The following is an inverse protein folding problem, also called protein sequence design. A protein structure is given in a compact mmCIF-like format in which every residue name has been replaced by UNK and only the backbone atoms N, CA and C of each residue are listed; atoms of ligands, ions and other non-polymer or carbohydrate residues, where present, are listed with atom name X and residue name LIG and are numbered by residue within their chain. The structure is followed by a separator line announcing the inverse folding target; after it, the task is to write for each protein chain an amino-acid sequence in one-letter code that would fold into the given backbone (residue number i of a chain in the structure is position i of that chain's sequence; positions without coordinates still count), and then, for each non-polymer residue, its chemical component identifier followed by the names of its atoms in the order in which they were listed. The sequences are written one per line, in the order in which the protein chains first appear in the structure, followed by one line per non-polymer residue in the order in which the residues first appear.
data_IF_564566468712
#
_entry.id   IF_564566468712
#
_cell.length_a   1.000
_cell.length_b   1.000
_cell.length_c   1.000
_cell.angle_alpha   90.00
_cell.angle_beta   90.00
_cell.angle_gamma   90.00
#
_symmetry.space_group_name_H-M   'P 1'
#
loop_
_entity.id
_entity.type
_entity.pdbx_description
1 polymer ?
#
# COMPACT_ATOMS: atom_id res chain seq x y z
N UNK A 1 17.79 43.84 -49.09
CA UNK A 1 17.66 42.35 -48.85
C UNK A 1 17.47 41.97 -47.26
N UNK A 2 16.44 41.66 -46.61
CA UNK A 2 15.58 41.65 -45.67
C UNK A 2 15.95 40.43 -44.95
N UNK A 3 17.22 40.14 -43.65
CA UNK A 3 17.48 38.60 -43.38
C UNK A 3 16.09 38.76 -42.65
N UNK A 4 15.48 37.36 -42.42
CA UNK A 4 14.18 36.93 -41.17
C UNK A 4 14.91 36.09 -40.57
N UNK A 5 15.83 36.12 -39.58
CA UNK A 5 15.68 35.65 -38.43
C UNK A 5 14.76 34.65 -37.64
N UNK A 6 14.97 33.59 -38.27
CA UNK A 6 13.92 32.26 -38.06
C UNK A 6 13.93 31.92 -36.14
N UNK A 7 13.49 32.85 -35.15
CA UNK A 7 13.59 31.48 -33.60
C UNK A 7 13.15 30.51 -34.06
N UNK A 8 14.06 29.30 -33.70
CA UNK A 8 14.03 28.07 -33.58
C UNK A 8 13.30 28.52 -32.23
N UNK A 9 11.54 27.88 -31.87
CA UNK A 9 11.33 27.60 -30.74
C UNK A 9 11.34 26.52 -30.05
N UNK A 10 12.83 26.03 -29.20
CA UNK A 10 13.36 24.78 -28.39
C UNK A 10 12.35 24.92 -27.52
N UNK A 11 11.03 24.07 -27.98
CA UNK A 11 10.44 23.26 -27.14
C UNK A 11 10.71 21.95 -26.37
N UNK A 12 11.38 22.75 -25.05
CA UNK A 12 11.61 21.27 -24.49
C UNK A 12 11.00 20.27 -24.13
N UNK A 13 10.93 19.24 -24.83
CA UNK A 13 9.64 18.00 -24.59
C UNK A 13 10.09 17.79 -23.52
N UNK A 14 8.79 17.85 -22.35
CA UNK A 14 8.83 17.93 -21.00
C UNK A 14 9.15 16.03 -20.72
N UNK A 15 10.09 15.84 -20.09
CA UNK A 15 9.85 14.31 -19.86
C UNK A 15 9.28 13.80 -19.27
N UNK A 16 8.04 12.59 -20.01
CA UNK A 16 7.37 12.08 -18.55
C UNK A 16 7.92 11.97 -17.39
N UNK A 17 7.17 12.14 -16.82
CA UNK A 17 7.03 11.72 -15.01
C UNK A 17 7.24 10.39 -14.71
N UNK A 18 7.81 9.87 -13.87
CA UNK A 18 8.55 8.39 -13.56
C UNK A 18 7.06 8.09 -12.94
N UNK A 19 6.70 6.57 -12.17
CA UNK A 19 5.58 6.22 -11.62
C UNK A 19 5.79 6.68 -10.11
N UNK A 20 5.08 6.85 -9.65
CA UNK A 20 5.05 7.35 -8.26
C UNK A 20 3.77 6.32 -7.39
N UNK A 21 4.12 5.67 -6.34
CA UNK A 21 3.20 4.51 -5.52
C UNK A 21 2.57 5.59 -4.51
N UNK A 22 1.50 5.66 -4.26
CA UNK A 22 0.47 6.08 -2.99
C UNK A 22 0.47 5.63 -2.00
N UNK A 23 -0.10 3.79 -2.35
CA UNK A 23 -0.35 2.86 -1.42
C UNK A 23 -0.27 1.51 -1.81
N UNK A 24 -0.35 0.75 -1.27
CA UNK A 24 -0.58 -0.67 -1.32
C UNK A 24 -1.48 -1.15 -0.32
N UNK A 25 -2.47 -1.94 -0.97
CA UNK A 25 -3.79 -2.76 -0.30
C UNK A 25 -3.63 -4.54 -0.91
N UNK A 26 -3.16 -4.93 0.39
CA UNK A 26 -3.50 -4.70 1.94
C UNK A 26 -2.10 -4.15 1.99
N UNK A 27 -2.32 -3.43 3.54
CA UNK A 27 -0.86 -2.91 3.78
C UNK A 27 0.26 -3.50 3.89
N UNK A 28 -0.14 -4.86 4.32
CA UNK A 28 0.71 -6.32 4.89
C UNK A 28 0.49 -7.26 3.76
N UNK A 29 1.42 -8.38 3.80
CA UNK A 29 1.40 -9.52 3.02
C UNK A 29 1.85 -10.69 3.74
N UNK A 30 1.13 -11.86 3.73
CA UNK A 30 1.48 -13.00 4.82
C UNK A 30 2.35 -13.91 3.92
N UNK A 31 3.45 -14.64 5.18
CA UNK A 31 4.36 -15.31 4.83
C UNK A 31 3.75 -16.49 3.96
N UNK A 32 4.39 -17.10 3.44
CA UNK A 32 4.18 -18.53 3.16
C UNK A 32 2.70 -18.43 2.02
N UNK A 33 2.25 -17.50 1.90
CA UNK A 33 0.93 -16.90 1.14
C UNK A 33 1.46 -16.26 -0.76
N UNK A 34 0.50 -16.66 -0.96
CA UNK A 34 -0.06 -15.52 -2.41
C UNK A 34 -0.67 -14.31 -2.29
N UNK A 35 -0.84 -13.71 -2.05
CA UNK A 35 -1.93 -12.02 -1.64
C UNK A 35 -1.72 -11.29 -2.96
N UNK A 36 -3.15 -11.08 -3.24
CA UNK A 36 -3.20 -10.05 -4.44
C UNK A 36 -2.97 -8.81 -3.85
N UNK A 37 -2.26 -8.14 -4.32
CA UNK A 37 -1.96 -6.24 -4.19
C UNK A 37 -2.59 -5.45 -4.93
N UNK A 38 -3.09 -4.50 -4.31
CA UNK A 38 -3.18 -3.38 -5.30
C UNK A 38 -2.48 -2.01 -4.86
N UNK A 39 -1.84 -2.07 -5.58
CA UNK A 39 -0.72 -0.83 -6.14
C UNK A 39 -1.28 0.25 -6.56
N UNK A 40 -1.59 1.57 -5.85
CA UNK A 40 -2.36 2.78 -6.51
C UNK A 40 -0.97 3.81 -6.52
N UNK A 41 -1.36 4.44 -7.14
CA UNK A 41 -0.75 6.00 -7.71
C UNK A 41 -0.70 6.95 -9.03
N UNK A 42 0.12 7.15 -9.34
CA UNK A 42 0.56 8.12 -10.32
C UNK A 42 1.29 7.68 -11.38
N UNK A 43 1.09 7.53 -12.67
CA UNK A 43 1.87 7.20 -13.73
C UNK A 43 2.55 5.63 -13.90
N UNK A 44 1.09 4.92 -13.46
CA UNK A 44 1.42 3.57 -13.27
C UNK A 44 1.05 2.73 -14.55
N UNK A 45 0.39 3.44 -15.57
CA UNK A 45 0.35 2.51 -17.05
C UNK A 45 1.77 2.26 -17.64
N UNK A 46 1.32 1.30 -18.49
CA UNK A 46 2.13 0.39 -19.11
C UNK A 46 3.22 -0.21 -18.48
N UNK A 47 3.38 -0.18 -16.99
CA UNK A 47 4.11 -0.23 -15.42
C UNK A 47 3.92 -2.76 -16.06
N UNK A 48 5.24 -3.01 -16.34
CA UNK A 48 5.23 -4.18 -16.27
C UNK A 48 5.83 -5.47 -15.38
N UNK A 49 6.68 -4.93 -14.94
CA UNK A 49 7.72 -4.96 -13.38
C UNK A 49 7.47 -4.23 -12.37
N UNK A 50 7.68 -4.85 -11.15
CA UNK A 50 7.85 -4.45 -9.66
C UNK A 50 8.96 -5.63 -9.03
N UNK A 51 9.85 -4.57 -8.50
CA UNK A 51 10.68 -5.05 -7.79
C UNK A 51 10.86 -5.21 -6.32
N UNK A 52 11.24 -6.38 -5.46
CA UNK A 52 11.14 -6.08 -3.92
C UNK A 52 12.66 -5.96 -3.28
N UNK A 53 12.89 -5.52 -2.73
CA UNK A 53 14.25 -5.51 -1.80
C UNK A 53 14.75 -6.60 -1.27
N UNK A 54 13.56 -7.74 -1.30
CA UNK A 54 13.42 -9.23 -0.29
C UNK A 54 13.05 -9.94 -1.44
N UNK A 55 14.45 -11.05 -2.03
CA UNK A 55 14.23 -11.92 -2.72
C UNK A 55 13.91 -13.06 -2.54
N UNK A 56 13.04 -13.22 -1.17
CA UNK A 56 12.28 -14.04 -1.07
C UNK A 56 10.59 -13.65 -1.24
N UNK A 57 10.31 -12.47 -1.85
CA UNK A 57 8.88 -11.94 -2.47
C UNK A 57 9.25 -12.16 -3.67
N UNK A 58 8.32 -13.03 -4.71
CA UNK A 58 7.86 -12.92 -5.92
C UNK A 58 6.61 -12.04 -6.36
N UNK A 59 6.87 -11.01 -7.11
CA UNK A 59 5.96 -10.53 -7.56
C UNK A 59 5.70 -10.31 -8.95
N UNK A 60 4.62 -10.66 -9.41
CA UNK A 60 3.78 -10.97 -10.46
C UNK A 60 2.95 -9.32 -11.25
N UNK A 61 3.18 -8.72 -12.18
CA UNK A 61 2.01 -8.04 -12.73
C UNK A 61 0.86 -8.67 -13.38
N UNK A 62 -0.15 -8.47 -12.81
CA UNK A 62 -1.20 -8.89 -13.53
C UNK A 62 -2.03 -8.14 -14.66
N UNK A 63 -2.68 -6.67 -13.95
CA UNK A 63 -3.57 -5.89 -15.42
C UNK A 63 -2.80 -4.69 -14.55
N UNK A 64 -2.92 -3.25 -15.58
CA UNK A 64 -2.82 -1.90 -15.09
C UNK A 64 -3.97 -1.40 -15.59
N UNK A 65 -4.30 -0.43 -15.01
CA UNK A 65 -5.86 0.05 -14.47
C UNK A 65 -5.62 1.65 -14.18
N UNK A 66 -7.00 1.97 -14.76
CA UNK A 66 -7.33 3.43 -14.11
C UNK A 66 -7.80 3.28 -12.64
N UNK A 67 -7.79 3.91 -12.06
CA UNK A 67 -8.23 3.87 -10.42
C UNK A 67 -9.45 5.03 -9.88
N UNK A 68 -10.87 4.55 -9.50
CA UNK A 68 -11.79 5.78 -9.16
C UNK A 68 -11.29 5.91 -7.97
N UNK A 69 -11.07 7.76 -7.88
CA UNK A 69 -10.89 8.32 -6.37
C UNK A 69 -12.27 7.66 -5.23
N UNK A 70 -12.03 7.28 -4.26
CA UNK A 70 -12.99 7.09 -3.26
C UNK A 70 -13.84 8.53 -2.88
N UNK A 71 -14.92 8.21 -2.79
CA UNK A 71 -15.45 10.14 -2.57
C UNK A 71 -15.33 10.13 -1.34
N UNK A 72 -14.81 11.67 -1.18
CA UNK A 72 -14.13 12.60 -0.46
C UNK A 72 -13.09 12.37 -0.17
N UNK A 73 -12.02 11.27 -0.96
CA UNK A 73 -10.49 11.49 -0.82
C UNK A 73 -9.84 12.57 -2.48
N UNK A 74 -9.10 13.11 -2.12
CA UNK A 74 -8.16 13.99 -2.88
C UNK A 74 -7.51 12.66 -3.66
N UNK A 75 -7.66 12.75 -5.23
CA UNK A 75 -6.49 12.20 -6.07
C UNK A 75 -5.36 12.68 -5.82
N UNK A 76 -4.68 13.31 -5.45
CA UNK A 76 -3.51 13.77 -4.94
C UNK A 76 -2.90 13.21 -3.90
N UNK A 77 -3.49 12.16 -3.07
CA UNK A 77 -3.45 11.44 -1.45
C UNK A 77 -3.47 10.61 -2.35
N UNK A 78 -4.43 9.67 -3.16
CA UNK A 78 -4.44 8.20 -3.30
C UNK A 78 -4.18 7.70 -5.22
N UNK A 79 -3.85 8.53 -5.72
CA UNK A 79 -3.74 8.24 -7.14
C UNK A 79 -5.17 8.45 -7.85
N UNK A 80 -4.02 7.49 -9.70
CA UNK A 80 -5.58 7.81 -10.17
C UNK A 80 -5.64 6.91 -11.23
N UNK A 81 -4.41 6.24 -11.05
CA UNK A 81 -4.27 4.47 -11.69
C UNK A 81 -3.67 3.58 -10.55
N UNK A 82 -4.00 2.54 -10.93
CA UNK A 82 -3.50 1.52 -10.02
C UNK A 82 -2.72 -0.57 -11.18
N UNK A 83 -2.33 -0.84 -10.21
CA UNK A 83 -1.30 -2.02 -10.57
C UNK A 83 -2.26 -3.12 -9.81
N UNK A 84 -2.49 -3.82 -10.37
CA UNK A 84 -3.04 -5.68 -9.74
C UNK A 84 -2.16 -5.81 -9.58
N UNK A 85 -1.18 -6.94 -8.89
CA UNK A 85 0.03 -7.65 -8.37
C UNK A 85 -0.48 -8.94 -7.01
N UNK A 86 -0.01 -10.08 -8.04
CA UNK A 86 0.48 -11.11 -7.25
C UNK A 86 1.54 -11.22 -6.59
N UNK A 87 1.67 -11.34 -5.19
CA UNK A 87 2.98 -11.21 -4.54
C UNK A 87 2.51 -12.74 -3.59
N UNK A 88 4.02 -13.21 -3.97
CA UNK A 88 4.24 -14.52 -3.34
C UNK A 88 5.20 -14.54 -2.04
N UNK A 89 4.90 -14.95 -0.90
CA UNK A 89 6.29 -14.72 0.13
C UNK A 89 6.67 -16.17 0.78
N UNK A 90 7.93 -16.26 0.39
CA UNK A 90 8.63 -17.81 0.76
C UNK A 90 8.52 -17.74 2.40
N UNK A 91 7.54 -19.50 2.37
CA UNK A 91 7.58 -19.63 3.75
C UNK A 91 8.61 -19.34 4.72
N UNK A 92 9.59 -19.43 4.94
CA UNK A 92 10.99 -18.94 5.45
C UNK A 92 11.10 -17.58 5.19
N UNK A 93 10.34 -16.61 5.06
CA UNK A 93 10.72 -15.42 5.08
C UNK A 93 10.21 -15.11 6.59
N UNK A 94 10.72 -13.99 7.45
CA UNK A 94 10.93 -13.58 8.42
C UNK A 94 9.79 -11.93 8.22
N UNK A 95 9.17 -11.88 9.19
CA UNK A 95 8.28 -10.76 9.67
C UNK A 95 9.24 -9.26 8.94
N UNK A 96 8.94 -8.46 8.86
CA UNK A 96 10.07 -7.45 7.94
C UNK A 96 9.08 -6.09 7.29
N UNK A 97 9.84 -5.12 7.54
CA UNK A 97 9.25 -4.32 6.15
C UNK A 97 10.06 -4.61 4.97
N UNK A 98 9.29 -4.16 4.14
CA UNK A 98 10.19 -4.37 2.75
C UNK A 98 10.00 -3.53 1.73
N UNK A 99 10.78 -2.64 0.89
CA UNK A 99 10.78 -1.86 -0.22
C UNK A 99 9.69 -2.84 -1.51
N UNK A 100 8.99 -1.70 -1.91
CA UNK A 100 9.26 -2.12 -3.15
C UNK A 100 8.96 -1.17 -4.32
N UNK A 101 9.73 -1.67 -5.52
CA UNK A 101 10.02 -0.49 -6.37
C UNK A 101 9.16 -1.06 -7.61
N UNK A 102 8.61 0.41 -8.13
CA UNK A 102 7.98 0.37 -9.46
C UNK A 102 8.43 0.38 -10.49
N UNK A 103 8.79 -0.66 -11.56
CA UNK A 103 9.55 -0.08 -13.16
C UNK A 103 8.76 0.45 -14.41
N UNK A 104 8.98 1.39 -14.36
CA UNK A 104 7.76 1.74 -15.55
C UNK A 104 8.61 2.61 -16.87
N UNK A 105 8.02 2.56 -17.40
CA UNK A 105 8.33 3.22 -19.08
C UNK A 105 9.52 4.23 -18.89
N UNK A 106 9.34 5.52 -18.39
CA UNK A 106 9.36 6.84 -17.89
C UNK A 106 10.86 6.69 -17.15
N UNK A 107 11.23 5.52 -15.93
CA UNK A 107 11.66 5.10 -14.89
C UNK A 107 11.25 4.95 -13.59
N UNK A 108 12.25 4.58 -13.06
CA UNK A 108 11.56 3.95 -11.37
C UNK A 108 11.22 4.76 -10.85
N UNK A 109 9.75 4.51 -9.30
CA UNK A 109 9.39 4.60 -8.71
C UNK A 109 10.67 5.06 -7.87
N UNK A 110 10.22 5.90 -6.56
CA UNK A 110 10.92 5.71 -5.45
C UNK A 110 10.20 4.73 -4.78
N UNK A 111 10.77 4.03 -3.67
CA UNK A 111 10.88 2.75 -2.55
C UNK A 111 9.58 3.09 -2.34
N UNK A 112 8.52 2.12 -2.52
CA UNK A 112 7.55 2.36 -1.23
C UNK A 112 7.77 0.85 -0.18
N UNK A 113 7.53 1.01 0.89
CA UNK A 113 7.24 0.32 2.14
C UNK A 113 5.76 -0.23 2.45
N UNK A 114 6.08 -1.79 2.12
CA UNK A 114 4.91 -3.00 2.73
C UNK A 114 5.57 -3.68 3.92
N UNK A 115 4.47 -3.72 4.37
CA UNK A 115 4.74 -4.73 5.52
C UNK A 115 4.78 -6.60 4.95
N UNK A 116 5.81 -7.31 5.53
CA UNK A 116 5.42 -8.57 5.22
C UNK A 116 5.57 -10.39 6.66
N UNK A 117 4.33 -10.41 6.75
CA UNK A 117 4.04 -10.99 8.07
C UNK A 117 4.16 -10.54 9.07
N UNK A 118 3.88 -11.28 10.38
CA UNK A 118 3.53 -10.70 11.54
C UNK A 118 4.20 -11.74 12.89
N UNK A 119 4.97 -11.06 13.58
CA UNK A 119 5.41 -12.08 14.90
C UNK A 119 4.06 -12.79 15.50
N UNK A 120 3.01 -12.50 15.10
CA UNK A 120 2.01 -12.56 16.30
C UNK A 120 0.70 -12.95 15.20
N UNK A 121 -0.01 -14.06 15.75
CA UNK A 121 -1.59 -14.64 14.65
C UNK A 121 -1.73 -13.24 14.31
N UNK A 122 -2.53 -13.11 12.99
CA UNK A 122 -3.30 -11.88 12.65
C UNK A 122 -4.82 -12.55 12.13
N UNK A 123 -5.58 -11.41 13.01
CA UNK A 123 -7.06 -11.60 12.65
C UNK A 123 -7.27 -10.37 12.13
N UNK A 124 -8.74 -10.76 10.78
CA UNK A 124 -9.48 -9.63 10.23
C UNK A 124 -10.06 -9.16 11.22
N UNK A 125 -10.29 -7.96 11.04
CA UNK A 125 -11.32 -6.63 11.76
C UNK A 125 -12.49 -7.61 11.27
N UNK A 126 -13.75 -7.20 12.09
CA UNK A 126 -14.80 -7.96 12.02
C UNK A 126 -15.83 -6.55 12.20
N UNK A 127 -16.35 -6.63 11.49
CA UNK A 127 -17.82 -5.50 11.56
C UNK A 127 -18.81 -6.25 11.93
N UNK A 128 -19.99 -5.39 12.96
CA UNK A 128 -20.10 -4.31 13.84
C UNK A 128 -19.29 -4.21 14.58
N UNK A 129 -18.42 -3.37 14.84
CA UNK A 129 -17.50 -3.09 16.34
C UNK A 129 -17.31 -1.71 16.48
N UNK A 130 -18.12 -1.08 16.19
CA UNK A 130 -18.26 0.68 16.87
C UNK A 130 -18.64 1.14 17.84
N UNK A 131 -18.34 0.01 18.44
CA UNK A 131 -18.94 0.78 19.91
C UNK A 131 -18.00 -0.40 21.38
N UNK A 132 -18.51 -0.13 22.26
CA UNK A 132 -17.81 -0.76 23.30
C UNK A 132 -18.92 -2.02 23.50
N UNK A 133 -20.35 -1.84 23.25
CA UNK A 133 -20.98 -3.55 23.60
C UNK A 133 -20.65 -4.05 22.30
N UNK A 134 -20.08 -3.38 21.27
CA UNK A 134 -19.79 -4.61 20.03
C UNK A 134 -18.48 -4.66 19.44
N UNK A 135 -17.49 -4.20 20.73
CA UNK A 135 -16.36 -4.44 20.89
C UNK A 135 -15.75 -5.85 20.04
N UNK A 136 -15.14 -5.99 19.42
CA UNK A 136 -14.36 -7.65 18.90
C UNK A 136 -13.10 -8.00 19.78
N UNK A 137 -13.58 -8.36 20.63
CA UNK A 137 -12.52 -10.06 21.93
C UNK A 137 -11.45 -10.09 20.49
N UNK A 138 -10.33 -9.47 21.26
CA UNK A 138 -8.79 -9.88 20.62
C UNK A 138 -7.95 -10.85 21.87
N UNK A 139 -7.13 -11.68 21.72
CA UNK A 139 -6.26 -12.30 22.16
C UNK A 139 -5.13 -11.20 22.56
N UNK A 140 -4.14 -11.56 23.25
CA UNK A 140 -2.94 -10.51 23.20
C UNK A 140 -1.74 -11.84 23.74
N UNK A 141 -0.71 -11.75 22.63
CA UNK A 141 -0.10 -11.01 21.51
C UNK A 141 -0.83 -11.40 20.26
N UNK A 142 -1.29 -10.22 19.38
CA UNK A 142 -2.35 -9.94 18.31
C UNK A 142 -2.02 -9.19 17.52
N UNK A 143 -2.04 -9.47 16.02
CA UNK A 143 -1.99 -8.35 15.48
C UNK A 143 -3.51 -8.50 14.54
N UNK A 144 -3.74 -7.08 14.30
CA UNK A 144 -5.46 -6.51 13.44
C UNK A 144 -5.24 -6.62 12.26
N UNK A 145 -5.72 -6.71 10.83
CA UNK A 145 -5.80 -6.15 9.80
C UNK A 145 -7.45 -5.67 9.59
N UNK A 146 -7.27 -4.42 10.00
CA UNK A 146 -8.34 -3.57 9.58
C UNK A 146 -8.68 -2.18 8.72
N UNK A 147 -9.32 -2.51 8.48
CA UNK A 147 -10.25 -1.40 7.35
C UNK A 147 -11.34 -0.22 7.56
N UNK A 148 -10.75 0.50 7.61
CA UNK A 148 -12.13 1.96 8.05
C UNK A 148 -13.05 2.02 6.55
N UNK A 149 -14.51 1.62 6.99
CA UNK A 149 -15.51 1.44 5.85
C UNK A 149 -15.86 2.70 5.25
N UNK A 150 -16.44 3.12 6.18
CA UNK A 150 -16.36 5.05 6.48
C UNK A 150 -16.52 5.90 6.97
N UNK A 151 -17.20 6.83 6.33
CA UNK A 151 -16.92 8.30 7.40
C UNK A 151 -17.24 8.35 8.91
N UNK A 152 -16.07 8.92 9.76
CA UNK A 152 -16.72 8.08 11.30
C UNK A 152 -16.82 6.76 11.45
N UNK A 153 -16.44 6.00 10.60
CA UNK A 153 -16.37 4.53 11.02
C UNK A 153 -15.35 3.86 13.03
N UNK A 154 -15.47 3.76 13.94
CA UNK A 154 -14.71 3.62 14.77
C UNK A 154 -14.44 2.26 15.13
N UNK A 155 -13.58 1.23 15.09
CA UNK A 155 -13.34 -0.16 15.35
C UNK A 155 -12.84 -0.16 17.03
N UNK A 156 -13.46 -0.65 17.31
CA UNK A 156 -13.12 -0.86 18.92
C UNK A 156 -12.68 -2.28 19.38
N UNK A 157 -11.88 -2.78 19.68
CA UNK A 157 -11.14 -3.98 20.22
C UNK A 157 -11.27 -3.99 21.68
N UNK A 158 -11.67 -5.38 22.31
CA UNK A 158 -11.28 -5.60 23.98
C UNK A 158 -10.59 -6.90 24.02
N UNK A 159 -9.85 -6.62 24.90
CA UNK A 159 -8.67 -7.92 25.69
C UNK A 159 -8.75 -8.06 26.90
N UNK A 160 -8.01 -9.00 27.25
CA UNK A 160 -7.96 -9.30 28.98
C UNK A 160 -6.55 -8.75 28.96
N UNK A 161 -6.20 -8.36 29.85
CA UNK A 161 -4.77 -8.14 30.60
C UNK A 161 -4.60 -8.77 32.06
N UNK A 162 -3.94 -9.72 32.61
CA UNK A 162 -3.72 -9.82 33.86
C UNK A 162 -2.93 -8.25 34.27
N UNK A 163 -2.87 -8.74 35.60
CA UNK A 163 -2.44 -7.44 36.89
C UNK A 163 -0.71 -7.38 36.65
N UNK A 164 -0.19 -6.13 36.31
CA UNK A 164 0.56 -5.55 36.36
C UNK A 164 1.60 -5.89 34.79
N UNK A 165 0.60 -5.93 33.50
CA UNK A 165 1.13 -6.34 32.48
C UNK A 165 1.28 -5.28 31.84
N UNK A 166 2.75 -4.86 30.98
CA UNK A 166 2.74 -3.74 30.04
C UNK A 166 2.47 -4.62 28.36
N UNK A 167 1.69 -3.22 28.08
CA UNK A 167 0.96 -3.19 26.53
C UNK A 167 1.96 -2.38 25.79
N UNK A 168 2.05 -2.64 24.85
CA UNK A 168 2.10 -1.78 23.45
C UNK A 168 1.33 -2.41 22.71
N UNK A 169 0.92 -1.08 22.18
CA UNK A 169 0.03 -0.80 20.89
C UNK A 169 0.57 0.06 19.98
N UNK A 170 0.53 -0.52 18.68
CA UNK A 170 1.32 -0.14 17.32
C UNK A 170 0.22 0.36 16.45
N UNK A 171 0.16 1.11 15.56
CA UNK A 171 -0.66 1.60 14.56
C UNK A 171 0.19 1.51 13.18
N UNK A 172 -0.12 0.95 12.35
CA UNK A 172 0.36 0.54 11.04
C UNK A 172 -0.62 1.07 9.80
N UNK A 173 -0.25 2.62 9.78
CA UNK A 173 -1.28 3.21 8.72
C UNK A 173 -1.11 4.17 8.00
N UNK A 174 -0.68 5.56 8.15
CA UNK A 174 -0.38 6.71 7.37
C UNK A 174 0.80 6.43 7.17
N UNK A 175 2.25 6.00 8.12
CA UNK A 175 3.01 5.74 7.38
C UNK A 175 3.75 4.56 6.48
N UNK A 176 2.53 3.56 5.73
CA UNK A 176 2.35 2.62 4.80
C UNK A 176 1.61 3.09 3.66
N UNK A 177 1.50 4.58 3.45
CA UNK A 177 0.42 4.98 2.54
C UNK A 177 -1.07 5.17 2.74
N UNK A 178 -1.56 4.69 3.94
CA UNK A 178 -3.16 4.64 4.08
C UNK A 178 -3.56 6.00 4.06
N UNK A 179 -4.59 6.37 3.63
CA UNK A 179 -5.07 7.50 3.59
C UNK A 179 -6.10 8.29 5.15
N UNK A 180 -5.73 7.41 6.10
CA UNK A 180 -6.17 7.63 7.58
C UNK A 180 -5.20 8.58 7.76
#
# INVERSE_FOLDING_TARGET
PSVALTLADDATEKKPDPPRVAMCLPLAINVGETTKVIVRGWHLEGVKELRSSNSHITLKVLSTSKAEVPNGLDVKRVGDTQIEVEATVARDTKPSEVELTVIGPDGDSQPHVILVGSEYPVIADKEANDGFRQAQPVAVPQAIDGVIHDKRNVDVFAFDIDDEQRLLIEVHARRHGSAL
#
